data_IF_584941957341
#
_entry.id   IF_584941957341
#
_cell.length_a   1.000
_cell.length_b   1.000
_cell.length_c   1.000
_cell.angle_alpha   90.00
_cell.angle_beta   90.00
_cell.angle_gamma   90.00
#
_symmetry.space_group_name_H-M   'P 1'
#
loop_
_entity.id
_entity.type
_entity.pdbx_description
1 polymer ?
#
# COMPACT_ATOMS: atom_id res chain seq x y z
N UNK A 1 -14.29 -16.75 -16.23
CA UNK A 1 -14.33 -18.19 -15.79
C UNK A 1 -13.54 -18.40 -14.26
N UNK A 2 -12.84 -17.35 -14.32
CA UNK A 2 -11.58 -17.72 -12.87
C UNK A 2 -11.56 -17.47 -11.17
N UNK A 3 -13.37 -17.06 -11.76
CA UNK A 3 -13.78 -16.27 -9.96
C UNK A 3 -14.42 -17.16 -9.41
N UNK A 4 -14.74 -18.75 -9.77
CA UNK A 4 -15.40 -19.66 -9.10
C UNK A 4 -14.62 -20.72 -8.97
N UNK A 5 -13.00 -20.49 -8.48
CA UNK A 5 -12.04 -21.38 -8.42
C UNK A 5 -11.68 -21.63 -6.89
N UNK A 6 -11.57 -19.49 -6.47
CA UNK A 6 -11.48 -18.78 -4.94
C UNK A 6 -12.47 -18.74 -4.07
N UNK A 7 -13.70 -19.58 -4.22
CA UNK A 7 -14.51 -19.65 -3.00
C UNK A 7 -14.52 -21.15 -2.85
N UNK A 8 -14.22 -21.83 -3.10
CA UNK A 8 -13.69 -23.45 -2.63
C UNK A 8 -12.61 -23.17 -1.72
N UNK A 9 -11.67 -22.66 -1.94
CA UNK A 9 -10.34 -22.86 -0.36
C UNK A 9 -10.83 -22.09 0.74
N UNK A 10 -11.82 -20.75 0.92
CA UNK A 10 -12.86 -20.79 1.66
C UNK A 10 -13.41 -21.66 2.14
N UNK A 11 -14.22 -22.33 1.77
CA UNK A 11 -15.02 -23.20 2.33
C UNK A 11 -13.55 -24.90 3.11
N UNK A 12 -12.89 -25.19 2.37
CA UNK A 12 -12.01 -25.89 2.94
C UNK A 12 -11.46 -25.05 4.46
N UNK A 13 -10.55 -24.28 4.40
CA UNK A 13 -10.42 -23.65 5.48
C UNK A 13 -11.28 -23.76 6.78
N UNK A 14 -12.91 -22.88 6.84
CA UNK A 14 -13.56 -23.16 7.51
C UNK A 14 -13.88 -24.65 8.01
N UNK A 15 -13.72 -25.68 7.23
CA UNK A 15 -14.04 -27.40 7.41
C UNK A 15 -13.39 -27.42 8.32
N UNK A 16 -11.97 -27.79 7.91
CA UNK A 16 -10.53 -27.61 9.15
C UNK A 16 -10.82 -26.72 10.46
N UNK A 17 -11.51 -26.01 10.76
CA UNK A 17 -11.50 -25.56 11.54
C UNK A 17 -12.74 -26.35 12.81
N UNK A 18 -13.73 -26.87 12.02
CA UNK A 18 -14.99 -27.22 12.65
C UNK A 18 -14.53 -28.83 12.54
N UNK A 19 -13.65 -29.24 12.21
CA UNK A 19 -13.20 -31.16 12.24
C UNK A 19 -12.46 -31.45 13.61
N UNK A 20 -12.38 -30.37 14.33
CA UNK A 20 -11.73 -30.46 15.77
C UNK A 20 -12.75 -31.00 16.90
N UNK A 21 -13.47 -31.78 16.53
CA UNK A 21 -14.88 -32.08 17.39
C UNK A 21 -15.29 -33.36 17.16
N UNK A 22 -15.38 -34.26 16.50
CA UNK A 22 -15.98 -35.57 16.25
C UNK A 22 -14.69 -36.93 16.58
N UNK A 23 -15.51 -37.82 16.98
CA UNK A 23 -15.12 -38.94 17.55
C UNK A 23 -15.06 -39.90 16.99
N UNK A 24 -14.29 -40.72 17.44
CA UNK A 24 -13.99 -42.13 16.97
C UNK A 24 -14.87 -43.05 15.98
N UNK A 25 -14.63 -43.14 14.62
CA UNK A 25 -15.42 -44.87 14.28
C UNK A 25 -14.39 -44.73 13.08
N UNK A 26 -13.69 -46.15 12.87
CA UNK A 26 -12.66 -46.59 11.95
C UNK A 26 -13.29 -46.75 10.45
N UNK A 27 -14.71 -46.42 9.82
CA UNK A 27 -15.43 -46.09 8.57
C UNK A 27 -15.04 -45.22 7.50
N UNK A 28 -14.57 -44.13 8.48
CA UNK A 28 -14.77 -42.99 7.20
C UNK A 28 -13.39 -43.15 6.84
N UNK A 29 -12.03 -43.76 6.93
CA UNK A 29 -11.05 -43.22 6.24
C UNK A 29 -11.05 -43.45 4.84
N UNK A 30 -12.14 -44.63 4.37
CA UNK A 30 -12.43 -44.75 3.01
C UNK A 30 -13.04 -43.72 2.46
N UNK A 31 -14.09 -43.13 2.91
CA UNK A 31 -14.17 -41.88 2.01
C UNK A 31 -13.14 -40.91 1.64
N UNK A 32 -12.78 -40.59 2.14
CA UNK A 32 -11.47 -39.68 2.22
C UNK A 32 -10.52 -39.66 1.30
N UNK A 33 -10.01 -41.17 0.98
CA UNK A 33 -9.29 -41.64 -0.22
C UNK A 33 -9.89 -40.89 -1.41
N UNK A 34 -11.38 -41.35 -1.69
CA UNK A 34 -12.00 -40.52 -3.27
C UNK A 34 -12.05 -39.62 -3.35
N UNK A 35 -12.06 -38.40 -2.56
CA UNK A 35 -12.25 -37.32 -2.68
C UNK A 35 -10.84 -36.60 -3.28
N UNK A 36 -9.79 -37.21 -2.98
CA UNK A 36 -8.43 -36.74 -3.66
C UNK A 36 -8.00 -36.49 -4.52
N UNK A 37 -8.60 -37.09 -6.05
CA UNK A 37 -8.49 -37.47 -7.19
C UNK A 37 -8.51 -36.33 -7.85
N UNK A 38 -8.78 -35.11 -7.70
CA UNK A 38 -9.10 -34.33 -8.53
C UNK A 38 -8.40 -32.64 -8.60
N UNK A 39 -7.20 -32.92 -9.09
CA UNK A 39 -6.26 -31.82 -9.41
C UNK A 39 -5.99 -30.40 -8.02
N UNK A 40 -5.77 -31.06 -6.42
CA UNK A 40 -5.33 -30.33 -5.92
C UNK A 40 -4.32 -29.74 -5.97
N UNK A 41 -3.61 -28.33 -5.67
CA UNK A 41 -1.94 -28.32 -6.27
C UNK A 41 -1.54 -29.00 -5.18
N UNK A 42 -0.74 -29.94 -5.61
CA UNK A 42 0.12 -31.21 -4.77
C UNK A 42 1.28 -30.06 -3.86
N UNK A 43 0.78 -29.41 -2.85
CA UNK A 43 1.32 -28.66 -2.05
C UNK A 43 3.09 -29.67 -1.22
N UNK A 44 2.84 -30.84 -1.79
CA UNK A 44 4.64 -31.40 -1.33
C UNK A 44 5.48 -31.19 -2.40
N UNK A 45 5.22 -29.98 -2.97
CA UNK A 45 6.64 -29.59 -4.21
C UNK A 45 6.98 -27.88 -3.14
N UNK A 46 6.47 -27.78 -2.00
CA UNK A 46 7.16 -26.18 -1.37
C UNK A 46 8.61 -25.79 -1.91
N UNK A 47 9.33 -26.70 -2.18
CA UNK A 47 10.71 -26.73 -3.07
C UNK A 47 10.47 -26.39 -3.76
N UNK A 48 10.13 -26.52 -4.86
CA UNK A 48 9.55 -25.89 -6.23
C UNK A 48 9.22 -24.59 -6.20
N UNK A 49 8.35 -24.45 -5.32
CA UNK A 49 7.62 -23.04 -5.10
C UNK A 49 8.69 -22.52 -4.76
N UNK A 50 9.30 -22.13 -3.64
CA UNK A 50 10.77 -21.90 -3.27
C UNK A 50 11.33 -21.13 -3.89
N UNK A 51 11.56 -22.54 -4.91
CA UNK A 51 12.78 -21.99 -6.41
C UNK A 51 12.51 -21.27 -7.37
N UNK A 52 10.99 -21.54 -7.66
CA UNK A 52 10.36 -20.48 -8.57
C UNK A 52 10.65 -18.81 -8.16
N UNK A 53 10.10 -18.68 -7.05
CA UNK A 53 9.90 -17.86 -6.00
C UNK A 53 11.46 -17.42 -6.39
N UNK A 54 12.12 -17.48 -5.92
CA UNK A 54 13.56 -17.15 -6.06
C UNK A 54 14.17 -16.80 -7.69
N UNK A 55 13.94 -17.61 -8.41
CA UNK A 55 14.16 -17.13 -10.08
C UNK A 55 13.60 -15.85 -10.14
N UNK A 56 12.07 -15.90 -9.76
CA UNK A 56 11.16 -14.60 -10.11
C UNK A 56 11.84 -13.49 -9.70
N UNK A 57 12.30 -13.45 -8.18
CA UNK A 57 13.27 -12.29 -7.64
C UNK A 57 14.68 -12.02 -7.93
N UNK A 58 15.28 -12.91 -8.63
CA UNK A 58 16.89 -12.48 -9.00
C UNK A 58 16.87 -12.25 -10.04
N UNK A 59 15.97 -12.79 -11.28
CA UNK A 59 15.63 -12.67 -12.27
C UNK A 59 16.73 -13.41 -13.21
N UNK A 60 16.91 -14.52 -13.24
CA UNK A 60 18.04 -15.79 -13.37
C UNK A 60 18.28 -16.83 -12.73
N UNK A 61 18.16 -18.08 -13.70
CA UNK A 61 18.08 -19.08 -12.97
C UNK A 61 19.62 -19.72 -12.29
N UNK A 62 20.56 -18.71 -13.00
CA UNK A 62 21.80 -19.06 -11.83
C UNK A 62 22.16 -18.32 -10.69
N UNK A 63 21.18 -16.74 -10.68
CA UNK A 63 21.52 -16.20 -9.44
C UNK A 63 20.58 -16.95 -8.17
N UNK A 64 19.62 -17.77 -8.62
CA UNK A 64 18.70 -18.45 -7.52
C UNK A 64 19.06 -19.65 -7.25
N UNK A 65 20.06 -20.74 -8.32
CA UNK A 65 20.40 -21.68 -7.78
C UNK A 65 21.94 -21.49 -6.93
N UNK A 66 22.75 -20.26 -7.04
CA UNK A 66 23.64 -19.39 -6.08
C UNK A 66 23.01 -19.67 -4.84
N UNK A 67 21.60 -18.93 -4.69
CA UNK A 67 20.87 -18.38 -3.46
C UNK A 67 20.85 -19.58 -2.89
N UNK A 68 20.56 -20.81 -3.31
CA UNK A 68 19.35 -21.42 -2.79
C UNK A 68 21.04 -22.75 -2.34
N UNK A 69 21.56 -22.45 -3.04
CA UNK A 69 23.11 -23.25 -3.09
C UNK A 69 22.26 -24.76 -3.74
N UNK A 70 21.42 -25.05 -4.55
CA UNK A 70 21.38 -25.73 -5.25
C UNK A 70 22.04 -25.74 -6.89
N UNK A 71 22.33 -26.90 -7.77
CA UNK A 71 22.52 -27.12 -8.92
C UNK A 71 20.94 -25.88 -10.06
N UNK A 72 21.92 -25.60 -10.67
CA UNK A 72 21.20 -24.87 -12.29
C UNK A 72 20.29 -26.00 -12.86
N UNK A 73 20.25 -27.28 -12.58
CA UNK A 73 19.44 -28.51 -13.55
C UNK A 73 18.03 -28.63 -12.25
N UNK A 74 18.36 -28.55 -11.32
CA UNK A 74 17.38 -28.59 -10.12
C UNK A 74 16.33 -27.50 -10.26
N UNK A 75 17.02 -26.65 -10.23
CA UNK A 75 16.11 -24.93 -10.49
C UNK A 75 15.22 -24.61 -11.44
N UNK A 76 15.64 -25.50 -13.09
CA UNK A 76 14.88 -25.70 -13.49
C UNK A 76 13.85 -26.77 -14.04
N UNK A 77 14.12 -28.21 -13.49
CA UNK A 77 13.44 -29.17 -13.24
C UNK A 77 11.76 -28.50 -12.21
N UNK A 78 12.65 -28.00 -11.57
CA UNK A 78 11.43 -27.42 -10.12
C UNK A 78 10.10 -26.34 -10.97
N UNK A 79 11.20 -25.36 -12.01
CA UNK A 79 9.85 -24.82 -12.23
C UNK A 79 9.55 -25.23 -13.34
N UNK A 80 9.80 -26.44 -14.73
CA UNK A 80 9.31 -27.33 -15.17
C UNK A 80 8.35 -27.88 -14.37
N UNK A 81 8.56 -28.62 -13.21
CA UNK A 81 7.32 -29.51 -12.41
C UNK A 81 6.25 -28.40 -12.19
N UNK A 82 5.97 -27.33 -11.87
CA UNK A 82 5.20 -26.38 -11.41
C UNK A 82 4.23 -25.67 -12.36
N UNK A 83 5.03 -25.72 -13.83
CA UNK A 83 4.50 -25.20 -15.06
C UNK A 83 3.44 -26.50 -15.94
N UNK A 84 4.16 -27.31 -15.57
CA UNK A 84 3.36 -28.62 -15.58
C UNK A 84 2.21 -29.52 -14.95
N UNK A 85 2.31 -29.09 -13.59
CA UNK A 85 0.94 -28.66 -12.73
C UNK A 85 -0.58 -28.01 -13.00
N UNK A 86 0.58 -26.93 -12.84
CA UNK A 86 -0.66 -25.63 -13.37
C UNK A 86 -1.00 -25.53 -14.43
N UNK A 87 -0.69 -25.86 -15.76
CA UNK A 87 -0.69 -26.17 -17.01
C UNK A 87 -0.70 -24.51 -17.93
N UNK A 88 0.19 -23.86 -16.85
CA UNK A 88 0.82 -22.41 -17.58
C UNK A 88 2.07 -22.09 -17.23
N UNK A 89 2.65 -21.13 -18.17
CA UNK A 89 3.73 -20.98 -18.24
C UNK A 89 3.72 -19.41 -16.91
N UNK A 90 5.14 -19.83 -16.28
CA UNK A 90 5.30 -18.54 -15.23
C UNK A 90 5.94 -17.47 -15.38
N UNK A 91 7.06 -18.34 -16.00
CA UNK A 91 8.34 -17.61 -16.85
C UNK A 91 8.83 -17.99 -18.22
N UNK A 92 8.85 -16.93 -18.90
CA UNK A 92 9.37 -16.45 -20.29
C UNK A 92 10.91 -16.72 -20.26
N UNK A 93 11.55 -17.11 -21.36
CA UNK A 93 13.01 -16.83 -21.27
C UNK A 93 13.01 -15.82 -22.84
N UNK A 94 13.99 -15.11 -22.86
CA UNK A 94 14.76 -14.01 -23.77
C UNK A 94 15.78 -14.46 -23.82
N UNK A 95 16.43 -13.76 -24.81
CA UNK A 95 17.95 -13.57 -24.92
C UNK A 95 18.43 -12.83 -23.65
N UNK A 96 18.04 -12.09 -23.23
CA UNK A 96 18.68 -11.49 -21.69
C UNK A 96 17.93 -11.58 -20.59
N UNK A 97 17.17 -13.06 -20.39
CA UNK A 97 17.21 -13.06 -19.21
C UNK A 97 15.58 -14.04 -19.25
N UNK A 98 15.20 -13.90 -17.82
CA UNK A 98 13.76 -14.57 -17.38
C UNK A 98 12.74 -13.83 -17.44
N UNK A 99 11.49 -13.42 -17.70
CA UNK A 99 10.32 -12.49 -17.74
C UNK A 99 9.47 -13.28 -17.03
N UNK A 100 8.67 -12.84 -16.00
CA UNK A 100 7.38 -13.30 -15.69
C UNK A 100 6.13 -13.07 -16.55
N UNK A 101 5.07 -13.96 -16.74
CA UNK A 101 4.26 -13.51 -17.27
C UNK A 101 2.99 -13.38 -16.35
N UNK A 102 1.98 -12.90 -17.01
CA UNK A 102 0.73 -12.32 -15.49
C UNK A 102 1.07 -13.30 -14.87
N UNK A 103 0.57 -14.55 -15.00
CA UNK A 103 0.67 -16.00 -14.40
C UNK A 103 1.80 -16.04 -13.22
N UNK A 104 2.90 -15.64 -13.47
CA UNK A 104 3.94 -15.44 -12.70
C UNK A 104 4.29 -14.11 -11.95
N UNK A 105 3.66 -13.70 -12.35
CA UNK A 105 3.82 -12.38 -11.33
C UNK A 105 2.63 -12.13 -10.14
N UNK A 106 1.41 -13.13 -10.75
CA UNK A 106 0.68 -13.58 -9.30
C UNK A 106 1.33 -14.73 -8.60
N UNK A 107 1.62 -15.92 -9.14
CA UNK A 107 2.38 -16.77 -8.28
C UNK A 107 3.41 -15.71 -7.38
N UNK A 108 4.54 -14.91 -8.12
CA UNK A 108 5.52 -14.13 -7.54
C UNK A 108 4.96 -13.95 -5.66
N UNK A 109 3.89 -13.06 -5.85
CA UNK A 109 3.09 -12.08 -5.34
C UNK A 109 2.23 -13.00 -3.95
N UNK A 110 1.67 -13.83 -4.90
CA UNK A 110 1.33 -15.15 -3.52
C UNK A 110 2.41 -16.01 -2.64
N UNK A 111 3.59 -16.07 -3.62
CA UNK A 111 4.79 -17.21 -2.70
C UNK A 111 5.16 -15.95 -1.61
N UNK A 112 5.69 -15.07 -2.01
CA UNK A 112 6.22 -14.35 -1.36
C UNK A 112 5.19 -13.72 0.24
N UNK A 113 4.43 -13.61 -0.41
CA UNK A 113 3.12 -13.50 1.06
C UNK A 113 3.43 -14.94 1.68
N UNK A 114 2.98 -15.85 1.26
CA UNK A 114 2.99 -17.18 2.05
C UNK A 114 4.37 -17.56 2.21
N UNK A 115 6.16 -17.27 2.29
CA UNK A 115 7.30 -17.18 2.57
C UNK A 115 7.50 -16.52 3.98
N UNK A 116 6.84 -15.07 3.96
CA UNK A 116 6.72 -13.96 5.01
C UNK A 116 5.88 -14.66 6.15
N UNK A 117 4.94 -15.76 5.92
CA UNK A 117 3.89 -15.94 6.74
C UNK A 117 4.36 -16.86 7.41
N UNK A 118 5.47 -18.07 6.86
CA UNK A 118 6.15 -19.06 7.16
C UNK A 118 7.24 -18.59 8.42
N UNK A 119 8.05 -17.91 7.61
CA UNK A 119 8.93 -17.24 8.55
C UNK A 119 8.44 -16.35 10.51
N UNK A 120 7.36 -15.95 9.65
CA UNK A 120 6.53 -15.53 11.27
C UNK A 120 6.51 -16.76 12.33
N UNK A 121 5.89 -17.65 11.80
CA UNK A 121 5.10 -18.80 12.00
C UNK A 121 6.29 -19.36 13.06
N UNK A 122 8.00 -19.60 12.15
CA UNK A 122 9.00 -19.96 12.55
C UNK A 122 9.72 -19.26 14.03
N UNK A 123 9.38 -17.93 13.55
CA UNK A 123 9.72 -16.69 14.79
C UNK A 123 8.94 -17.21 16.13
N UNK A 124 7.49 -17.39 15.71
CA UNK A 124 6.64 -17.57 17.32
C UNK A 124 7.68 -18.83 17.93
N UNK A 125 7.35 -19.98 16.87
CA UNK A 125 7.74 -21.11 17.39
C UNK A 125 8.98 -21.27 18.08
N UNK A 126 10.10 -20.48 17.76
CA UNK A 126 11.23 -20.16 18.63
C UNK A 126 11.32 -19.62 19.58
N UNK A 127 9.90 -19.04 19.87
CA UNK A 127 10.03 -18.16 20.80
C UNK A 127 10.89 -16.74 20.81
N UNK A 128 11.05 -16.64 19.44
CA UNK A 128 11.46 -15.08 18.81
C UNK A 128 10.87 -14.48 18.51
N UNK A 129 9.33 -14.09 19.59
CA UNK A 129 8.36 -13.27 19.04
C UNK A 129 8.62 -11.34 18.43
N UNK A 130 9.49 -11.19 18.53
CA UNK A 130 10.15 -9.98 18.45
C UNK A 130 11.35 -9.78 17.36
N UNK A 131 11.68 -11.00 17.16
CA UNK A 131 12.25 -10.64 15.40
C UNK A 131 11.39 -9.95 14.71
N UNK A 132 11.53 -9.06 14.20
CA UNK A 132 10.92 -8.43 12.54
C UNK A 132 12.16 -8.75 11.76
N UNK A 133 11.94 -9.29 10.75
CA UNK A 133 12.94 -9.97 9.76
C UNK A 133 12.05 -9.67 8.02
N UNK A 134 13.21 -9.30 7.23
CA UNK A 134 12.85 -9.33 5.66
C UNK A 134 12.32 -8.43 5.46
N UNK A 135 11.13 -8.03 4.20
CA UNK A 135 11.12 -7.00 3.79
C UNK A 135 9.66 -6.35 3.92
N UNK A 136 9.84 -4.99 4.75
CA UNK A 136 8.21 -4.45 4.98
C UNK A 136 8.15 -3.64 3.51
N UNK A 137 6.86 -3.81 2.79
CA UNK A 137 6.41 -3.54 1.50
C UNK A 137 5.26 -2.16 2.03
N UNK A 138 5.85 -0.73 2.28
CA UNK A 138 4.71 0.31 2.58
C UNK A 138 4.45 0.98 1.12
N UNK A 139 2.55 1.14 0.41
CA UNK A 139 2.30 2.02 -0.54
C UNK A 139 1.97 3.25 0.35
N UNK A 140 1.90 3.96 -0.28
CA UNK A 140 1.46 5.52 0.28
C UNK A 140 1.26 6.77 -1.19
N UNK A 141 0.26 8.00 -0.99
CA UNK A 141 0.42 9.12 -1.64
C UNK A 141 1.17 9.82 -1.62
N UNK A 142 1.93 10.54 -2.18
CA UNK A 142 3.19 11.25 -2.16
C UNK A 142 3.26 12.72 -1.12
N UNK A 143 1.66 13.08 -1.24
CA UNK A 143 1.78 13.73 -0.14
C UNK A 143 2.14 13.41 1.73
N UNK A 144 2.20 12.25 1.33
CA UNK A 144 2.28 11.40 2.98
C UNK A 144 4.09 11.21 3.07
N UNK A 145 4.82 11.36 2.40
CA UNK A 145 6.67 11.13 2.32
C UNK A 145 6.85 11.65 3.31
N UNK A 146 6.63 13.15 3.43
CA UNK A 146 7.42 13.85 4.23
C UNK A 146 7.37 13.66 6.22
N UNK A 147 5.75 12.93 5.76
CA UNK A 147 5.38 12.62 7.16
C UNK A 147 5.76 11.25 7.71
N UNK A 148 5.80 9.99 6.89
CA UNK A 148 6.40 8.81 6.93
C UNK A 148 7.82 8.48 6.71
N UNK A 149 8.33 9.28 6.72
CA UNK A 149 10.04 8.80 7.10
C UNK A 149 10.52 8.89 8.28
N UNK A 150 10.14 10.16 8.99
CA UNK A 150 10.16 9.71 10.49
C UNK A 150 9.94 8.44 11.29
N UNK A 151 8.18 7.72 10.96
CA UNK A 151 8.02 6.44 11.11
C UNK A 151 9.22 5.71 10.56
N UNK A 152 9.14 5.36 9.12
CA UNK A 152 10.24 4.40 8.78
C UNK A 152 11.99 4.45 9.73
N UNK A 153 12.36 6.22 9.98
CA UNK A 153 13.35 6.08 10.64
C UNK A 153 13.50 5.10 11.68
N UNK A 154 12.47 5.28 13.11
CA UNK A 154 11.92 5.01 13.98
C UNK A 154 11.79 3.46 13.95
N UNK A 155 11.09 3.20 13.54
CA UNK A 155 10.62 1.84 12.53
C UNK A 155 12.30 1.07 12.48
N UNK A 156 13.11 1.66 10.97
CA UNK A 156 14.45 0.99 11.58
C UNK A 156 15.35 1.08 12.35
N UNK A 157 15.28 2.08 12.98
CA UNK A 157 16.02 1.51 14.69
C UNK A 157 15.90 0.56 15.49
N UNK A 158 14.82 0.22 15.21
CA UNK A 158 13.99 -0.73 16.27
C UNK A 158 14.09 -2.31 15.67
N UNK A 159 14.28 -1.90 13.87
CA UNK A 159 13.90 -3.49 13.72
C UNK A 159 15.47 -3.16 12.25
N UNK A 160 16.94 -3.42 12.74
CA UNK A 160 17.86 -3.20 11.85
C UNK A 160 17.81 -3.84 11.11
N UNK A 161 17.37 -5.32 10.87
CA UNK A 161 17.10 -6.62 9.88
C UNK A 161 15.75 -6.24 9.22
N UNK A 162 15.28 -5.44 9.10
CA UNK A 162 13.98 -5.22 8.19
C UNK A 162 14.71 -4.31 7.08
N UNK A 163 14.43 -4.53 5.76
CA UNK A 163 14.66 -3.65 4.85
C UNK A 163 12.89 -3.06 4.34
N UNK A 164 12.89 -2.03 4.32
CA UNK A 164 11.81 -1.07 4.08
C UNK A 164 11.42 -0.77 2.69
N UNK A 165 10.77 -1.36 2.28
CA UNK A 165 10.52 -0.20 0.52
C UNK A 165 9.47 0.62 0.42
N UNK A 166 9.49 1.54 0.58
CA UNK A 166 8.36 2.73 0.09
C UNK A 166 8.28 3.11 -0.82
N UNK A 167 7.08 2.98 -1.30
CA UNK A 167 6.21 2.76 -3.01
C UNK A 167 5.10 4.26 -2.85
N UNK A 168 5.41 4.97 -3.79
CA UNK A 168 4.67 6.47 -3.38
C UNK A 168 4.09 6.32 -5.18
N UNK A 169 2.52 6.87 -4.96
CA UNK A 169 1.88 6.45 -6.20
C UNK A 169 0.30 6.41 -5.60
N UNK A 170 -0.54 6.87 -7.19
CA UNK A 170 -2.00 6.80 -6.63
C UNK A 170 -2.54 5.24 -7.20
N UNK A 171 -1.68 4.29 -7.90
CA UNK A 171 -1.74 2.97 -7.78
C UNK A 171 -2.26 2.34 -7.11
N UNK A 172 -3.19 1.50 -6.98
CA UNK A 172 -3.88 0.50 -6.13
C UNK A 172 -3.22 -0.86 -6.39
N UNK A 173 -2.12 -0.88 -5.60
CA UNK A 173 -1.44 -2.12 -5.41
C UNK A 173 -2.62 -3.31 -4.57
N UNK A 174 -2.65 -4.53 -4.88
CA UNK A 174 -3.45 -5.96 -4.14
C UNK A 174 -2.73 -5.95 -3.08
N UNK A 175 -3.34 -5.55 -1.95
CA UNK A 175 -2.33 -5.95 -0.83
C UNK A 175 -3.06 -7.73 -0.37
N UNK A 176 -4.12 -8.45 -1.29
CA UNK A 176 -4.50 -9.94 -1.02
C UNK A 176 -3.54 -10.33 -1.72
N UNK A 177 -2.33 -10.32 -3.00
CA UNK A 177 -1.60 -10.75 -3.31
C UNK A 177 -0.13 -10.36 -2.67
N UNK A 178 -0.13 -9.53 -2.19
CA UNK A 178 1.19 -9.39 -0.77
C UNK A 178 2.06 -8.11 -2.13
N UNK A 179 1.39 -7.53 -2.86
CA UNK A 179 2.69 -6.44 -3.38
C UNK A 179 2.33 -5.20 -2.42
N UNK A 180 1.91 -5.19 -1.41
CA UNK A 180 2.15 -3.98 -0.16
C UNK A 180 1.55 -4.86 0.88
N UNK A 181 2.51 -4.94 2.09
CA UNK A 181 2.02 -5.19 3.59
C UNK A 181 0.95 -4.01 3.89
N UNK A 182 1.61 -2.81 4.05
CA UNK A 182 0.72 -1.32 4.48
C UNK A 182 0.61 -0.50 2.95
N UNK A 183 -0.56 -0.26 3.20
CA UNK A 183 -0.92 0.98 2.52
C UNK A 183 -1.38 2.39 3.05
N UNK A 184 -1.13 3.32 2.72
CA UNK A 184 -1.60 4.66 2.85
C UNK A 184 -2.16 5.14 2.15
N UNK A 185 -4.05 5.67 2.55
CA UNK A 185 -4.50 6.54 1.41
C UNK A 185 -5.59 7.46 1.94
N UNK A 186 -5.58 8.50 0.83
CA UNK A 186 -6.28 9.44 1.16
C UNK A 186 -7.62 9.35 1.17
N UNK A 187 -8.75 9.92 1.83
CA UNK A 187 -10.08 10.27 1.09
C UNK A 187 -10.99 9.52 2.26
N UNK A 188 -11.62 8.95 1.39
CA UNK A 188 -12.75 8.28 2.06
C UNK A 188 -12.23 6.68 2.49
N UNK A 189 -13.42 6.17 3.97
CA UNK A 189 -12.60 4.96 4.30
C UNK A 189 -12.78 3.65 3.34
N UNK A 190 -11.76 3.13 3.23
CA UNK A 190 -11.63 1.83 2.08
C UNK A 190 -12.71 0.91 2.29
N UNK A 191 -13.34 0.21 1.68
CA UNK A 191 -14.11 -0.89 2.05
C UNK A 191 -14.16 -1.91 1.05
N UNK A 192 -12.88 -3.01 1.35
CA UNK A 192 -12.63 -4.06 0.83
C UNK A 192 -13.07 -4.98 2.10
N UNK A 193 -13.44 -6.32 1.92
CA UNK A 193 -14.17 -7.29 2.66
C UNK A 193 -12.66 -7.90 3.39
N UNK A 194 -11.92 -8.15 2.82
CA UNK A 194 -10.93 -8.59 3.00
C UNK A 194 -9.16 -7.86 3.74
N UNK A 195 -9.93 -6.28 3.64
CA UNK A 195 -9.02 -5.41 4.34
C UNK A 195 -9.43 -4.84 6.23
N UNK A 196 -7.99 -4.86 6.47
CA UNK A 196 -8.26 -4.20 7.98
C UNK A 196 -7.99 -2.90 7.37
N UNK A 197 -8.53 -2.01 8.34
CA UNK A 197 -9.01 -0.24 7.89
C UNK A 197 -8.81 0.13 9.37
N UNK A 198 -7.61 1.08 9.04
CA UNK A 198 -7.40 2.02 10.68
C UNK A 198 -7.37 3.26 10.22
N UNK A 199 -7.61 4.11 11.00
CA UNK A 199 -7.71 5.55 10.94
C UNK A 199 -5.98 6.03 11.42
N UNK A 200 -5.31 6.91 10.39
CA UNK A 200 -3.88 7.74 10.75
C UNK A 200 -4.25 8.84 10.83
N UNK A 201 -4.99 9.71 11.06
CA UNK A 201 -4.31 11.31 10.79
C UNK A 201 -5.70 11.79 9.69
N UNK A 202 -5.58 13.20 10.40
CA UNK A 202 -6.63 14.53 9.53
C UNK A 202 -5.10 15.37 8.79
N UNK A 203 -5.47 15.54 8.06
CA UNK A 203 -4.79 16.94 6.88
C UNK A 203 -5.61 18.27 6.89
N UNK A 204 -4.85 19.31 7.43
CA UNK A 204 -5.79 20.11 6.97
C UNK A 204 -4.98 21.44 6.22
N UNK A 205 -5.71 21.67 5.06
CA UNK A 205 -4.83 21.95 3.97
C UNK A 205 -5.85 23.61 3.82
N UNK A 206 -5.10 24.82 3.26
CA UNK A 206 -5.22 25.49 3.03
C UNK A 206 -5.06 26.56 1.44
N UNK A 207 -5.52 27.50 0.77
CA UNK A 207 -4.61 28.17 -0.26
C UNK A 207 -3.79 29.07 0.07
N UNK A 208 -2.36 28.79 -0.41
CA UNK A 208 -1.31 29.71 0.48
C UNK A 208 -0.54 30.39 -1.18
N UNK A 209 -0.16 31.60 -0.95
CA UNK A 209 0.84 32.43 -1.64
C UNK A 209 1.78 32.79 -1.15
N UNK A 210 3.44 32.58 -2.13
CA UNK A 210 4.33 33.18 -1.88
C UNK A 210 4.07 34.65 -1.61
N UNK A 211 4.85 35.49 -0.73
CA UNK A 211 4.56 36.97 -0.33
C UNK A 211 5.75 37.79 -1.41
N UNK A 212 6.48 37.41 -1.96
CA UNK A 212 6.83 37.68 -3.51
C UNK A 212 5.99 37.70 -4.71
N UNK A 213 4.62 37.29 -4.45
CA UNK A 213 3.62 36.63 -5.58
C UNK A 213 2.86 37.98 -5.14
N UNK A 214 2.43 37.81 -3.57
CA UNK A 214 1.74 39.13 -3.75
C UNK A 214 1.90 40.61 -3.35
N UNK A 215 3.38 40.72 -3.69
CA UNK A 215 4.26 41.88 -3.92
C UNK A 215 3.72 42.27 -4.94
N UNK A 216 3.56 41.07 -6.29
CA UNK A 216 3.40 41.49 -7.71
C UNK A 216 1.88 41.93 -8.03
N UNK A 217 1.47 40.89 -7.38
CA UNK A 217 0.25 40.73 -8.10
C UNK A 217 -0.85 41.35 -6.80
N UNK A 218 -0.95 41.99 -5.77
CA UNK A 218 -2.04 42.00 -4.92
C UNK A 218 -1.85 40.82 -3.91
N UNK A 219 -2.81 41.82 -3.01
CA UNK A 219 -3.67 41.07 -2.07
C UNK A 219 -4.70 39.79 -3.21
N UNK A 220 -4.97 38.53 -2.37
CA UNK A 220 -5.91 37.66 -3.00
C UNK A 220 -7.39 38.20 -1.64
N UNK A 221 -8.53 38.53 -2.73
CA UNK A 221 -9.86 38.63 -1.71
C UNK A 221 -10.87 38.28 -1.50
N UNK A 222 -10.46 37.00 -2.23
CA UNK A 222 -11.69 35.65 -2.23
C UNK A 222 -11.96 35.81 -4.10
N UNK A 223 -13.35 34.85 -4.04
CA UNK A 223 -13.91 34.15 -5.53
C UNK A 223 -13.51 35.26 -5.92
N UNK A 224 -14.07 36.25 -6.32
CA UNK A 224 -14.41 37.99 -7.13
C UNK A 224 -12.56 37.51 -8.27
N UNK A 225 -11.92 37.63 -6.78
CA UNK A 225 -10.52 38.29 -7.70
C UNK A 225 -9.58 37.07 -8.25
N UNK A 226 -10.48 35.40 -8.41
CA UNK A 226 -9.77 35.04 -9.19
C UNK A 226 -9.21 34.92 -9.98
N UNK A 227 -9.66 35.66 -11.12
CA UNK A 227 -9.56 36.22 -12.76
C UNK A 227 -8.26 37.08 -12.62
N UNK A 228 -8.22 37.58 -11.39
CA UNK A 228 -6.90 38.52 -11.17
C UNK A 228 -5.31 37.54 -10.70
N UNK A 229 -5.16 36.15 -10.67
CA UNK A 229 -4.52 35.40 -9.98
C UNK A 229 -4.75 34.32 -10.31
N UNK A 230 -3.19 33.68 -10.36
CA UNK A 230 -2.18 32.56 -10.79
C UNK A 230 -2.65 31.43 -10.36
N UNK A 231 -2.78 29.97 -10.51
CA UNK A 231 -2.93 29.17 -9.64
C UNK A 231 -1.92 27.66 -10.13
N UNK A 232 -1.83 27.30 -9.23
CA UNK A 232 -0.93 25.79 -9.49
C UNK A 232 -2.43 24.72 -8.85
N UNK A 233 -2.55 24.09 -10.19
CA UNK A 233 -3.38 22.45 -10.34
C UNK A 233 -2.62 21.61 -10.56
N UNK A 234 -3.32 20.69 -10.14
CA UNK A 234 -3.27 19.04 -10.67
C UNK A 234 -3.03 18.35 -11.77
N UNK A 235 -2.95 17.66 -12.13
CA UNK A 235 -3.09 16.93 -13.34
C UNK A 235 -4.13 15.67 -13.26
N UNK A 236 -4.86 15.44 -12.49
CA UNK A 236 -5.69 14.59 -12.19
C UNK A 236 -6.97 15.11 -12.02
N UNK A 237 -7.72 15.26 -12.99
CA UNK A 237 -9.44 15.33 -13.34
C UNK A 237 -10.02 14.95 -13.10
N UNK A 238 -10.27 13.58 -12.64
CA UNK A 238 -10.72 12.72 -12.05
C UNK A 238 -10.74 12.48 -10.65
N UNK A 239 -9.82 13.36 -9.76
CA UNK A 239 -9.97 13.41 -8.76
C UNK A 239 -10.76 13.66 -7.43
N UNK A 240 -11.30 13.24 -6.69
CA UNK A 240 -12.52 13.78 -5.77
C UNK A 240 -11.71 14.01 -4.50
N UNK A 241 -10.29 14.49 -4.18
CA UNK A 241 -10.24 15.38 -3.30
C UNK A 241 -10.75 16.85 -3.27
N UNK A 242 -11.47 17.23 -2.51
CA UNK A 242 -11.98 18.51 -2.14
C UNK A 242 -11.35 19.81 -2.45
N UNK A 243 -10.29 20.42 -2.52
CA UNK A 243 -9.45 21.28 -2.87
C UNK A 243 -9.55 20.78 -4.40
N UNK A 244 -9.11 20.24 -5.12
CA UNK A 244 -9.04 19.62 -6.28
C UNK A 244 -10.09 20.19 -6.99
N UNK A 245 -11.71 19.66 -6.26
CA UNK A 245 -12.97 19.93 -6.72
C UNK A 245 -12.79 20.97 -6.76
N UNK A 246 -12.54 22.03 -5.98
CA UNK A 246 -13.19 23.56 -5.71
C UNK A 246 -12.54 24.15 -7.27
N UNK A 247 -11.02 23.74 -7.12
CA UNK A 247 -9.95 24.30 -8.11
C UNK A 247 -10.88 24.40 -8.95
N UNK A 248 -11.11 22.78 -9.68
CA UNK A 248 -11.79 22.35 -11.35
C UNK A 248 -13.23 23.48 -11.28
N UNK A 249 -13.80 23.99 -10.05
CA UNK A 249 -15.26 24.32 -10.43
C UNK A 249 -15.39 25.96 -10.39
N UNK A 250 -14.44 26.82 -10.02
CA UNK A 250 -14.09 28.10 -9.04
C UNK A 250 -13.30 28.62 -9.92
N UNK A 251 -11.87 27.87 -10.61
CA UNK A 251 -10.89 28.56 -11.29
C UNK A 251 -11.15 28.58 -12.85
N UNK A 252 -10.96 29.33 -13.76
CA UNK A 252 -11.01 29.07 -14.65
C UNK A 252 -9.60 28.53 -15.51
N UNK A 253 -9.75 27.78 -16.33
CA UNK A 253 -8.55 27.10 -17.17
C UNK A 253 -7.44 28.06 -17.29
N UNK A 254 -7.92 29.16 -18.06
CA UNK A 254 -6.35 30.23 -18.30
C UNK A 254 -6.08 30.45 -16.86
N UNK A 255 -6.17 30.67 -15.78
CA UNK A 255 -5.49 30.99 -14.75
C UNK A 255 -4.66 29.71 -13.84
N UNK A 256 -5.01 28.61 -14.66
CA UNK A 256 -4.17 27.70 -14.22
C UNK A 256 -2.75 27.63 -15.23
N UNK A 257 -1.85 28.50 -14.41
CA UNK A 257 -0.41 28.39 -14.88
C UNK A 257 0.65 27.12 -14.76
N UNK A 258 0.19 26.45 -13.94
CA UNK A 258 1.40 25.12 -13.66
C UNK A 258 0.57 24.20 -13.29
N UNK A 259 0.57 23.16 -13.85
CA UNK A 259 0.36 21.80 -12.89
C UNK A 259 1.17 20.83 -13.21
N UNK A 260 0.81 19.75 -11.78
CA UNK A 260 1.76 19.17 -11.83
C UNK A 260 0.95 17.69 -11.18
N UNK A 261 1.24 16.37 -11.00
CA UNK A 261 0.74 15.55 -10.03
C UNK A 261 1.56 15.14 -9.17
N UNK A 262 2.23 15.53 -8.72
CA UNK A 262 3.32 15.42 -7.64
C UNK A 262 3.01 16.66 -7.05
N UNK A 263 2.65 16.32 -5.56
CA UNK A 263 2.82 17.71 -4.49
C UNK A 263 3.80 18.39 -4.27
N UNK A 264 4.87 17.29 -3.73
CA UNK A 264 6.30 18.17 -3.41
C UNK A 264 6.59 19.13 -4.73
N UNK A 265 6.03 18.81 -6.22
CA UNK A 265 6.71 19.96 -7.15
C UNK A 265 5.54 21.38 -6.92
N UNK A 266 4.23 21.12 -6.71
CA UNK A 266 2.96 21.90 -6.80
C UNK A 266 3.43 22.88 -5.28
N UNK A 267 3.59 22.00 -4.32
CA UNK A 267 4.61 23.32 -2.76
C UNK A 267 5.81 23.61 -3.10
N UNK A 268 6.76 23.39 -4.25
CA UNK A 268 7.94 24.29 -4.80
C UNK A 268 7.30 25.05 -5.41
N UNK A 269 6.13 25.02 -6.83
CA UNK A 269 5.86 26.07 -7.50
C UNK A 269 5.22 27.29 -6.60
N UNK A 270 4.87 27.01 -5.52
CA UNK A 270 3.73 27.96 -4.76
C UNK A 270 5.39 28.79 -3.81
N UNK A 271 6.15 28.30 -3.62
CA UNK A 271 7.35 28.53 -3.05
C UNK A 271 8.29 29.56 -3.96
N UNK A 272 7.85 29.40 -4.97
CA UNK A 272 9.25 30.02 -5.97
C UNK A 272 7.90 31.11 -6.07
N UNK A 273 7.28 31.00 -6.38
CA UNK A 273 6.27 32.47 -6.23
C UNK A 273 5.10 32.53 -7.71
N UNK A 274 5.26 31.65 -8.08
CA UNK A 274 4.47 30.99 -9.91
C UNK A 274 2.39 31.01 -9.64
N UNK A 275 2.42 31.25 -8.38
CA UNK A 275 1.13 31.62 -7.80
C UNK A 275 0.57 30.94 -6.80
N UNK A 276 -0.56 30.74 -6.54
CA UNK A 276 -1.97 30.79 -5.12
C UNK A 276 -1.91 28.79 -5.89
N UNK A 277 -1.40 28.26 -4.53
CA UNK A 277 -2.06 26.08 -4.37
C UNK A 277 -2.22 25.98 -2.90
N UNK A 278 -2.84 25.05 -3.03
CA UNK A 278 -3.01 24.30 -1.80
C UNK A 278 -1.93 23.55 -0.98
N UNK A 279 -1.89 23.96 0.00
CA UNK A 279 -0.69 23.32 0.78
C UNK A 279 -1.56 22.32 2.47
N UNK A 280 -0.64 22.05 2.58
CA UNK A 280 -0.50 21.78 4.09
C UNK A 280 -0.83 22.39 5.38
N UNK A 281 -1.21 23.28 5.88
CA UNK A 281 -0.97 24.22 6.83
C UNK A 281 0.32 24.07 7.72
N UNK A 282 0.45 22.60 8.35
CA UNK A 282 1.49 22.60 8.76
C UNK A 282 3.05 22.65 8.01
N UNK A 283 3.30 22.31 6.50
CA UNK A 283 4.02 21.78 6.07
C UNK A 283 4.44 24.02 5.53
N UNK A 284 3.15 24.29 5.60
CA UNK A 284 3.22 26.24 4.87
C UNK A 284 3.69 26.57 5.70
N UNK A 285 3.76 26.20 7.44
CA UNK A 285 4.08 27.34 8.53
C UNK A 285 6.12 26.87 8.87
N UNK A 286 6.16 25.82 8.21
CA UNK A 286 7.74 25.60 7.94
C UNK A 286 8.37 26.68 7.25
N UNK A 287 7.92 27.44 6.22
CA UNK A 287 8.25 28.60 5.39
C UNK A 287 7.32 29.70 6.21
N UNK A 288 7.97 30.58 6.39
CA UNK A 288 7.78 31.98 6.83
C UNK A 288 7.11 32.98 5.27
N UNK A 289 7.61 32.73 4.30
CA UNK A 289 7.26 33.52 3.34
C UNK A 289 5.54 32.80 3.02
N UNK A 290 4.91 31.96 2.99
CA UNK A 290 4.38 31.38 3.11
C UNK A 290 2.87 32.18 3.16
N UNK A 291 2.08 33.10 3.06
CA UNK A 291 0.84 33.49 3.45
C UNK A 291 -0.48 32.86 3.28
N UNK A 292 -1.37 32.18 3.99
CA UNK A 292 -2.41 31.66 4.04
C UNK A 292 -3.71 33.07 2.95
N UNK A 293 -4.10 33.09 1.83
CA UNK A 293 -4.28 33.69 1.07
C UNK A 293 -6.17 33.67 1.07
N UNK A 294 -6.58 32.13 1.77
CA UNK A 294 -7.69 31.43 2.18
C UNK A 294 -7.95 30.80 3.23
N UNK A 295 -9.39 31.21 4.61
CA UNK A 295 -9.00 30.25 5.46
C UNK A 295 -9.09 28.80 4.92
N UNK A 296 -9.08 27.61 5.76
CA UNK A 296 -9.07 26.14 5.37
C UNK A 296 -10.78 26.03 5.56
N UNK A 297 -10.83 25.58 4.49
CA UNK A 297 -12.70 24.71 4.56
C UNK A 297 -12.89 23.76 5.58
N UNK A 298 -13.78 23.40 6.22
CA UNK A 298 -13.62 22.08 6.66
C UNK A 298 -13.94 20.45 5.73
N UNK A 299 -14.30 21.62 4.61
CA UNK A 299 -14.70 20.06 3.57
C UNK A 299 -13.09 20.31 3.02
N UNK A 300 -12.30 21.20 3.54
CA UNK A 300 -10.81 20.47 2.79
C UNK A 300 -10.16 19.61 3.82
N UNK A 301 -10.62 19.31 5.09
CA UNK A 301 -9.70 18.06 5.86
C UNK A 301 -9.76 16.88 5.30
N UNK A 302 -8.61 16.40 4.59
CA UNK A 302 -8.44 14.99 4.19
C UNK A 302 -8.15 14.10 5.26
N UNK A 303 -8.87 12.83 5.11
CA UNK A 303 -8.91 11.82 6.11
C UNK A 303 -7.96 11.53 5.39
N UNK A 304 -7.11 10.30 6.09
CA UNK A 304 -5.58 9.19 5.79
C UNK A 304 -5.97 7.77 6.79
N UNK A 305 -5.70 6.52 5.91
CA UNK A 305 -6.46 5.40 6.47
C UNK A 305 -4.89 4.88 6.52
N UNK A 306 -4.69 3.63 7.26
CA UNK A 306 -4.26 2.81 6.69
C UNK A 306 -4.68 1.42 6.69
N UNK A 307 -4.52 0.58 5.67
CA UNK A 307 -5.02 -0.20 4.43
C UNK A 307 -3.86 -1.52 4.85
N UNK A 308 -4.45 -2.88 5.83
CA UNK A 308 -3.67 -4.46 5.67
C UNK A 308 -4.89 -5.22 4.97
N UNK A 309 -3.79 -6.26 4.56
CA UNK A 309 -5.31 -7.53 4.34
C UNK A 309 -4.93 -8.19 5.49
N UNK A 310 -5.96 -8.93 5.95
CA UNK A 310 -5.63 -9.77 6.96
C UNK A 310 -5.26 -10.44 7.34
N UNK A 311 -4.75 -11.45 6.14
CA UNK A 311 -4.01 -12.43 6.60
C UNK A 311 -2.80 -11.72 7.09
N UNK A 312 -2.41 -10.67 6.29
CA UNK A 312 -0.65 -9.99 6.53
C UNK A 312 -0.73 -9.23 7.63
N UNK A 313 -2.16 -8.76 7.92
CA UNK A 313 -2.28 -7.88 9.42
C UNK A 313 -1.18 -8.50 10.60
N UNK A 314 -1.55 -9.55 10.93
CA UNK A 314 -1.41 -10.07 12.25
C UNK A 314 0.41 -10.98 12.19
N UNK A 315 1.06 -10.28 10.94
CA UNK A 315 2.15 -10.53 10.84
C UNK A 315 3.26 -9.62 11.78
N UNK A 316 4.12 -9.98 12.18
CA UNK A 316 5.11 -9.37 13.34
C UNK A 316 5.37 -7.61 12.64
N UNK A 317 6.49 -7.94 11.30
CA UNK A 317 6.64 -6.61 10.57
C UNK A 317 5.62 -5.42 10.22
N UNK A 318 4.45 -6.09 10.27
CA UNK A 318 3.16 -5.05 9.89
C UNK A 318 2.88 -4.62 11.74
N UNK A 319 2.50 -5.74 12.70
CA UNK A 319 2.08 -4.74 13.70
C UNK A 319 3.19 -4.14 14.51
N UNK A 320 4.49 -4.55 14.52
CA UNK A 320 5.69 -3.47 14.51
C UNK A 320 5.67 -1.97 13.88
N UNK A 321 5.53 -2.15 12.56
CA UNK A 321 5.24 -0.58 12.00
C UNK A 321 4.14 -0.23 12.25
N UNK A 322 2.93 -0.64 12.32
CA UNK A 322 1.64 0.10 12.80
C UNK A 322 1.85 0.49 14.34
N UNK A 323 2.66 -0.20 15.37
CA UNK A 323 2.83 0.49 16.51
C UNK A 323 3.65 1.58 16.66
N UNK A 324 4.64 2.04 15.55
CA UNK A 324 5.38 3.08 15.28
C UNK A 324 4.49 4.01 14.83
N UNK A 325 3.73 3.68 13.60
CA UNK A 325 2.49 4.85 13.20
C UNK A 325 1.80 5.05 14.53
N UNK A 326 1.21 4.38 15.14
CA UNK A 326 0.65 5.22 16.87
C UNK A 326 1.18 5.72 17.44
N UNK A 327 2.40 6.06 17.52
CA UNK A 327 3.51 6.50 18.13
C UNK A 327 3.53 7.79 17.50
N UNK A 328 3.93 7.95 16.73
CA UNK A 328 4.09 9.06 15.38
C UNK A 328 3.00 9.86 15.21
N UNK A 329 2.42 9.26 14.92
CA UNK A 329 0.47 9.75 14.78
C UNK A 329 -0.16 9.56 15.87
N UNK A 330 -0.51 10.30 17.09
CA UNK A 330 -1.07 9.91 18.76
C UNK A 330 -2.46 10.13 17.73
N UNK A 331 -3.30 9.01 18.38
CA UNK A 331 -5.41 9.37 17.83
C UNK A 331 -5.36 10.53 18.54
N UNK A 332 -5.24 11.47 19.52
CA UNK A 332 -5.33 12.88 19.88
C UNK A 332 -5.05 13.83 18.96
N UNK A 333 -3.81 13.78 18.29
CA UNK A 333 -3.58 14.87 17.23
C UNK A 333 -4.27 14.97 16.68
N UNK A 334 -5.59 14.65 15.42
CA UNK A 334 -6.44 14.45 14.74
C UNK A 334 -8.01 14.06 15.06
N UNK A 335 -8.36 14.19 16.21
CA UNK A 335 -9.55 13.93 16.50
C UNK A 335 -10.61 14.57 15.34
N UNK A 336 -11.97 14.07 14.64
CA UNK A 336 -12.70 15.07 13.99
C UNK A 336 -13.34 15.57 15.34
N UNK A 337 -13.36 16.62 15.36
CA UNK A 337 -14.35 17.59 15.98
C UNK A 337 -16.12 16.84 15.74
N UNK A 338 -16.25 16.22 16.81
CA UNK A 338 -17.43 15.29 16.49
C UNK A 338 -18.67 16.23 16.10
N UNK A 339 -19.30 15.79 14.80
CA UNK A 339 -20.38 16.40 14.03
C UNK A 339 -21.38 16.45 14.96
N UNK A 340 -21.71 15.97 16.24
CA UNK A 340 -22.87 15.97 16.92
C UNK A 340 -23.62 16.82 17.89
N UNK A 341 -22.62 18.37 18.08
CA UNK A 341 -23.28 19.19 19.04
C UNK A 341 -23.69 20.35 18.80
N UNK A 342 -23.93 20.55 16.91
CA UNK A 342 -24.28 21.88 16.56
C UNK A 342 -25.21 21.81 15.88
N UNK A 343 -26.28 20.65 16.19
CA UNK A 343 -27.75 21.36 15.37
C UNK A 343 -28.86 21.26 16.92
N UNK A 344 -28.28 22.47 17.41
CA UNK A 344 -28.80 23.03 18.20
C UNK A 344 -28.96 24.76 18.40
N UNK A 345 -29.10 25.35 17.62
CA UNK A 345 -29.73 26.64 18.02
C UNK A 345 -30.29 27.40 16.21
#
# INVERSE_FOLDING_TARGET
>A
MIGAHFSRLRQLACYFAQAHHLDKNRSQVTIFRSYTHNRDIDMDNWMAVRTALYVARLGTVSAAAKDLEIHRATVMRHIDELEQEDGGKLIQRHARGYHLTEAGQDFLNIASATEDQLIDLAGRIRGKSSQVLGKLIVTSVEIMDDYLLPAIEQFRTRHPETNVMLQIGNSVLNLEYGEAHVAIRAGRKPNHPDNVVLPLMTMDSGLYAHRSYLDQYGPFKGDDDIPNHCFIGDTDESSNVPMRVWMRKTVPHENIVFVSNNSGVQRKAVQAGLGLGFLPKDQAKMNPDLVEVMPSLRSWITKFWITTHVDLHRTGKVQAFLDVLRNVFPPNATAPVDEQSRNRD
#
